data_IF_568142001635
#
_entry.id   IF_568142001635
#
_cell.length_a   1.000
_cell.length_b   1.000
_cell.length_c   1.000
_cell.angle_alpha   90.00
_cell.angle_beta   90.00
_cell.angle_gamma   90.00
#
_symmetry.space_group_name_H-M   'P 1'
#
loop_
_entity.id
_entity.type
_entity.pdbx_description
1 polymer ?
#
# COMPACT_ATOMS: atom_id res chain seq x y z
N UNK A 1 6.67 -17.27 39.74
CA UNK A 1 5.63 -16.83 38.21
C UNK A 1 6.54 -17.33 36.63
N UNK A 2 6.53 -18.53 36.49
CA UNK A 2 7.59 -18.65 35.58
C UNK A 2 7.17 -18.60 34.26
N UNK A 3 7.42 -17.49 33.78
CA UNK A 3 7.09 -17.79 32.14
C UNK A 3 7.40 -18.33 31.23
N UNK A 4 6.57 -19.95 30.54
CA UNK A 4 6.77 -21.29 29.86
C UNK A 4 8.37 -19.78 28.74
N UNK A 5 9.33 -20.83 28.73
CA UNK A 5 9.75 -20.65 27.49
C UNK A 5 10.03 -21.10 26.11
N UNK A 6 8.65 -21.86 25.55
CA UNK A 6 8.20 -22.25 24.41
C UNK A 6 7.40 -21.39 24.04
N UNK A 7 6.44 -20.45 24.31
CA UNK A 7 5.95 -19.46 23.87
C UNK A 7 7.20 -18.28 22.84
N UNK A 8 8.11 -18.22 23.58
CA UNK A 8 9.47 -17.25 22.84
C UNK A 8 10.06 -17.93 21.61
N UNK A 9 9.74 -19.53 21.92
CA UNK A 9 10.33 -20.27 20.84
C UNK A 9 10.07 -20.46 19.30
N UNK A 10 8.21 -20.42 19.56
CA UNK A 10 7.38 -20.68 18.66
C UNK A 10 6.86 -18.94 17.87
N UNK A 11 7.17 -18.15 18.72
CA UNK A 11 7.33 -16.55 17.84
C UNK A 11 8.68 -16.01 17.20
N UNK A 12 9.75 -16.47 17.57
CA UNK A 12 10.92 -16.52 16.90
C UNK A 12 10.75 -17.18 15.70
N UNK A 13 10.75 -18.58 15.59
CA UNK A 13 10.57 -19.60 14.42
C UNK A 13 9.12 -19.05 13.23
N UNK A 14 8.32 -18.12 13.91
CA UNK A 14 7.30 -17.70 12.87
C UNK A 14 7.84 -16.78 11.99
N UNK A 15 9.17 -15.47 13.31
CA UNK A 15 9.17 -14.59 12.48
C UNK A 15 10.73 -14.72 11.96
N UNK A 16 11.23 -16.11 11.99
CA UNK A 16 12.34 -16.45 10.83
C UNK A 16 12.67 -17.09 10.28
N UNK A 17 10.90 -17.45 9.63
CA UNK A 17 10.46 -18.37 8.52
C UNK A 17 9.95 -16.94 7.43
N UNK A 18 9.81 -15.68 8.13
CA UNK A 18 9.14 -14.85 6.79
C UNK A 18 10.45 -13.84 6.61
N UNK A 19 11.54 -14.34 6.95
CA UNK A 19 12.67 -13.54 6.61
C UNK A 19 13.71 -13.56 5.69
N UNK A 20 12.95 -14.51 4.71
CA UNK A 20 13.86 -14.43 3.41
C UNK A 20 13.39 -13.03 2.68
N UNK A 21 12.07 -12.32 2.75
CA UNK A 21 11.58 -11.65 1.66
C UNK A 21 12.41 -10.00 1.90
N UNK A 22 12.65 -9.91 3.39
CA UNK A 22 12.72 -8.50 3.64
C UNK A 22 14.41 -7.51 3.24
N UNK A 23 14.87 -8.91 1.81
CA UNK A 23 16.28 -8.08 1.49
C UNK A 23 16.08 -6.80 0.43
N UNK A 24 14.72 -6.50 0.51
CA UNK A 24 14.62 -5.50 -0.56
C UNK A 24 13.60 -4.28 0.14
N UNK A 25 13.99 -2.98 0.19
CA UNK A 25 12.93 -2.43 0.73
C UNK A 25 11.29 -2.30 0.53
N UNK A 26 10.47 -2.49 1.33
CA UNK A 26 9.19 -3.19 0.90
C UNK A 26 8.81 -1.89 -0.16
N UNK A 27 8.05 -2.57 -1.48
CA UNK A 27 7.07 -2.21 -2.41
C UNK A 27 6.16 -2.00 -1.74
N UNK A 28 5.79 -0.45 -1.05
CA UNK A 28 4.21 -0.17 -0.86
C UNK A 28 3.46 0.27 -2.31
N UNK A 29 2.33 -0.03 -1.61
CA UNK A 29 1.15 0.02 -3.23
C UNK A 29 0.89 1.34 -2.52
N UNK A 30 1.01 2.29 -3.51
CA UNK A 30 0.20 3.79 -3.78
C UNK A 30 -1.54 3.76 -3.70
N UNK A 31 -1.90 4.77 -3.28
CA UNK A 31 -3.49 4.44 -3.17
C UNK A 31 -4.32 4.12 -4.23
N UNK A 32 -3.68 4.63 -5.85
CA UNK A 32 -4.26 4.22 -6.99
C UNK A 32 -3.75 2.70 -6.92
N UNK A 33 -2.62 2.11 -7.12
CA UNK A 33 -2.27 0.65 -7.12
C UNK A 33 -2.89 0.09 -6.25
N UNK A 34 -2.99 0.50 -4.96
CA UNK A 34 -4.27 -0.86 -4.46
C UNK A 34 -5.93 -0.74 -4.32
N UNK A 35 -6.25 0.44 -5.60
CA UNK A 35 -7.63 0.50 -6.28
C UNK A 35 -7.65 -0.86 -6.96
N UNK A 36 -6.66 -0.58 -8.19
CA UNK A 36 -5.99 -1.81 -9.07
C UNK A 36 -6.20 -2.68 -8.42
N UNK A 37 -5.32 -3.35 -7.44
CA UNK A 37 -5.15 -4.61 -6.74
C UNK A 37 -6.62 -5.32 -6.21
N UNK A 38 -7.41 -4.14 -5.33
CA UNK A 38 -8.35 -4.57 -5.07
C UNK A 38 -9.57 -5.09 -5.78
N UNK A 39 -9.92 -4.40 -7.31
CA UNK A 39 -10.32 -4.88 -8.45
C UNK A 39 -10.43 -6.20 -8.61
N UNK A 40 -8.84 -6.78 -8.82
CA UNK A 40 -8.19 -7.61 -8.85
C UNK A 40 -8.81 -8.77 -8.11
N UNK A 41 -8.28 -8.71 -6.58
CA UNK A 41 -8.93 -9.80 -5.60
C UNK A 41 -10.05 -9.64 -5.19
N UNK A 42 -11.10 -8.39 -5.38
CA UNK A 42 -12.53 -8.69 -4.52
C UNK A 42 -13.43 -8.82 -6.51
N UNK A 43 -12.81 -8.45 -7.15
CA UNK A 43 -13.99 -8.17 -8.14
C UNK A 43 -13.74 -9.04 -9.05
N UNK A 44 -12.28 -10.06 -9.17
CA UNK A 44 -11.86 -10.63 -10.28
C UNK A 44 -11.55 -10.37 -11.66
N UNK A 45 -11.27 -8.73 -11.55
CA UNK A 45 -10.71 -8.33 -12.78
C UNK A 45 -9.60 -8.90 -13.37
N UNK A 46 -9.17 -9.02 -14.83
CA UNK A 46 -8.45 -9.73 -15.47
C UNK A 46 -7.92 -8.56 -16.25
N UNK A 47 -8.37 -7.75 -16.99
CA UNK A 47 -7.66 -6.88 -18.08
C UNK A 47 -8.04 -5.51 -17.54
N UNK A 48 -7.46 -4.71 -18.06
CA UNK A 48 -7.32 -2.86 -17.77
C UNK A 48 -8.68 -2.44 -18.12
N UNK A 49 -9.06 -2.92 -18.98
CA UNK A 49 -10.99 -2.53 -19.04
C UNK A 49 -11.96 -2.82 -18.32
N UNK A 50 -11.70 -3.76 -17.95
CA UNK A 50 -12.62 -4.69 -16.55
C UNK A 50 -12.10 -3.63 -15.45
N UNK A 51 -11.45 -3.57 -14.87
CA UNK A 51 -10.66 -2.36 -14.05
C UNK A 51 -10.76 -1.39 -14.14
N UNK A 52 -11.09 -0.69 -15.48
CA UNK A 52 -11.80 0.83 -15.65
C UNK A 52 -13.45 0.80 -15.08
N UNK A 53 -13.84 -0.24 -15.64
CA UNK A 53 -15.45 -0.39 -15.18
C UNK A 53 -16.18 -0.73 -14.13
N UNK A 54 -14.50 -0.98 -13.50
CA UNK A 54 -14.94 -1.12 -11.94
C UNK A 54 -14.81 0.16 -11.14
N UNK A 55 -13.66 1.11 -11.32
CA UNK A 55 -13.12 1.67 -11.13
C UNK A 55 -14.12 3.16 -11.27
N UNK A 56 -15.01 3.11 -12.36
CA UNK A 56 -15.35 4.31 -12.91
C UNK A 56 -16.21 5.22 -12.12
N UNK A 57 -17.07 4.96 -10.95
CA UNK A 57 -17.94 4.92 -10.32
C UNK A 57 -17.24 5.81 -9.23
N UNK A 58 -15.99 5.31 -8.67
CA UNK A 58 -15.63 6.30 -7.90
C UNK A 58 -14.13 6.84 -7.97
N UNK A 59 -13.58 6.39 -9.00
CA UNK A 59 -12.29 7.14 -9.28
C UNK A 59 -12.50 6.83 -10.90
N UNK A 60 -12.87 7.69 -11.41
CA UNK A 60 -13.15 7.79 -13.29
C UNK A 60 -11.58 7.86 -13.96
N UNK A 61 -10.57 6.80 -14.47
CA UNK A 61 -9.55 7.07 -14.51
C UNK A 61 -9.11 6.75 -16.19
N UNK A 62 -8.69 7.46 -17.08
CA UNK A 62 -8.03 6.95 -18.22
C UNK A 62 -7.68 5.32 -18.49
N UNK A 63 -7.91 4.76 -19.58
CA UNK A 63 -7.50 3.42 -20.08
C UNK A 63 -5.95 3.29 -19.69
N UNK A 64 -5.00 4.36 -20.61
CA UNK A 64 -3.65 4.40 -20.24
C UNK A 64 -3.05 4.50 -19.02
N UNK A 65 -3.62 5.49 -18.25
CA UNK A 65 -3.79 5.68 -16.88
C UNK A 65 -3.36 4.15 -16.38
N UNK A 66 -4.68 3.39 -16.36
CA UNK A 66 -4.73 2.08 -15.57
C UNK A 66 -3.68 1.23 -16.07
N UNK A 67 -3.51 1.13 -17.39
CA UNK A 67 -2.41 0.02 -18.02
C UNK A 67 -1.21 0.70 -17.43
N UNK A 68 -0.68 1.97 -17.31
CA UNK A 68 0.70 2.24 -16.59
C UNK A 68 0.50 2.09 -15.27
N UNK A 69 -0.05 1.90 -14.48
CA UNK A 69 -0.57 1.93 -12.73
C UNK A 69 -0.49 0.07 -12.98
N UNK A 70 -0.52 -1.01 -14.14
CA UNK A 70 -1.06 -1.87 -14.01
C UNK A 70 0.79 -2.63 -14.39
N UNK A 71 1.44 -1.52 -15.49
CA UNK A 71 2.91 -2.05 -15.99
C UNK A 71 3.90 -1.85 -14.19
N UNK A 72 3.34 -0.65 -13.35
CA UNK A 72 4.64 -0.61 -12.32
C UNK A 72 4.18 -1.76 -10.86
N UNK A 73 2.88 -2.04 -11.17
CA UNK A 73 2.51 -3.53 -10.63
C UNK A 73 2.91 -4.41 -11.01
N UNK A 74 3.07 -5.07 -12.17
CA UNK A 74 4.16 -6.01 -13.01
C UNK A 74 5.91 -5.61 -12.55
N UNK A 75 5.77 -4.84 -12.53
CA UNK A 75 7.57 -4.43 -12.23
C UNK A 75 7.62 -4.53 -10.77
N UNK A 76 6.79 -4.06 -10.18
CA UNK A 76 7.09 -4.22 -8.27
C UNK A 76 6.70 -5.33 -7.85
N UNK A 77 6.67 -6.86 -9.11
CA UNK A 77 5.75 -7.91 -8.50
C UNK A 77 4.85 -8.18 -7.79
N UNK A 78 3.76 -7.31 -7.90
CA UNK A 78 2.34 -7.63 -7.14
C UNK A 78 1.50 -8.25 -8.14
N UNK A 79 1.54 -8.18 -9.47
CA UNK A 79 0.61 -8.88 -10.46
C UNK A 79 1.52 -9.50 -11.36
N UNK A 80 1.35 -10.40 -11.96
CA UNK A 80 1.88 -11.76 -13.15
C UNK A 80 0.79 -10.84 -14.18
N UNK A 81 1.75 -10.79 -15.50
CA UNK A 81 0.59 -10.87 -16.89
C UNK A 81 0.86 -11.76 -17.79
N UNK A 82 -0.07 -12.21 -18.87
CA UNK A 82 0.49 -13.15 -19.74
C UNK A 82 -0.41 -12.36 -21.16
N UNK A 83 0.05 -12.35 -21.99
CA UNK A 83 -0.41 -12.11 -23.42
C UNK A 83 -2.15 -12.95 -23.73
N UNK A 84 -3.48 -12.37 -24.27
CA UNK A 84 -4.48 -13.66 -24.23
C UNK A 84 -5.27 -13.05 -25.35
N UNK A 85 -4.96 -13.36 -26.65
CA UNK A 85 -5.42 -12.71 -27.91
C UNK A 85 -4.64 -11.19 -28.39
N UNK A 86 -5.23 -9.97 -28.00
CA UNK A 86 -4.62 -8.78 -28.49
C UNK A 86 -4.88 -8.44 -26.93
N UNK A 87 -5.11 -8.88 -25.86
CA UNK A 87 -4.97 -8.39 -24.36
C UNK A 87 -4.23 -8.75 -23.73
N UNK A 88 -3.61 -8.02 -22.81
CA UNK A 88 -3.47 -8.40 -21.57
C UNK A 88 -4.11 -8.90 -20.30
N UNK A 89 -4.04 -10.17 -19.72
CA UNK A 89 -4.33 -10.64 -18.87
C UNK A 89 -3.36 -10.78 -17.32
N UNK A 90 -3.96 -9.63 -16.60
CA UNK A 90 -3.34 -9.89 -15.01
C UNK A 90 -3.96 -11.24 -14.38
N UNK A 91 -3.06 -11.08 -13.71
CA UNK A 91 -3.40 -11.79 -11.95
C UNK A 91 -2.73 -11.24 -10.43
N UNK A 92 -3.05 -11.29 -9.31
CA UNK A 92 -2.45 -11.31 -8.45
C UNK A 92 -1.02 -12.21 -8.25
N UNK A 93 -0.19 -11.53 -7.42
CA UNK A 93 0.53 -12.70 -7.42
C UNK A 93 1.13 -13.00 -5.83
N UNK A 94 -0.08 -12.21 -4.87
CA UNK A 94 0.37 -11.66 -3.67
C UNK A 94 -1.52 -11.90 -3.05
N UNK A 95 -1.96 -12.64 -1.90
CA UNK A 95 -3.26 -12.17 -1.42
C UNK A 95 -3.45 -11.11 -1.08
N UNK A 96 -4.53 -10.66 -0.80
CA UNK A 96 -4.94 -9.30 0.14
C UNK A 96 -4.20 -8.97 1.87
N UNK A 97 -4.74 -10.65 2.05
CA UNK A 97 -3.95 -10.57 3.62
C UNK A 97 -2.42 -11.11 3.72
N UNK A 98 -1.75 -11.09 2.10
CA UNK A 98 -0.48 -10.90 2.66
C UNK A 98 -0.02 -10.01 2.49
N UNK A 99 -0.87 -8.82 1.61
CA UNK A 99 -0.27 -7.48 1.47
C UNK A 99 -0.69 -6.42 2.09
N UNK A 100 -2.13 -6.81 3.12
CA UNK A 100 -2.05 -6.08 4.29
C UNK A 100 -1.28 -6.08 5.65
N UNK A 101 -0.76 -7.47 5.78
CA UNK A 101 0.30 -7.87 6.61
C UNK A 101 1.83 -6.95 6.44
N UNK A 102 2.15 -6.95 5.37
CA UNK A 102 3.58 -6.58 4.97
C UNK A 102 3.00 -4.58 5.11
N UNK A 103 1.92 -4.46 4.63
CA UNK A 103 1.59 -2.78 4.62
C UNK A 103 1.68 -2.48 6.32
N UNK A 104 0.98 -3.43 7.31
CA UNK A 104 0.65 -2.78 8.77
C UNK A 104 2.09 -3.53 9.53
N UNK A 105 2.90 -4.97 9.12
CA UNK A 105 4.56 -4.44 9.27
C UNK A 105 5.38 -3.29 9.33
N UNK A 106 5.01 -2.82 7.32
CA UNK A 106 6.24 -2.04 7.47
C UNK A 106 5.92 -0.95 8.56
N UNK A 107 4.29 -0.13 8.36
CA UNK A 107 4.25 0.76 9.69
C UNK A 107 4.59 0.82 10.91
N UNK A 108 4.46 -0.38 11.54
CA UNK A 108 5.07 -0.91 12.45
C UNK A 108 6.71 -0.62 13.02
N UNK A 109 7.52 -1.11 11.76
CA UNK A 109 8.63 -0.77 12.10
C UNK A 109 8.96 1.06 11.63
N UNK A 110 8.27 1.08 10.89
CA UNK A 110 8.64 3.10 10.39
C UNK A 110 8.39 3.70 11.38
N UNK A 111 7.15 3.70 12.13
CA UNK A 111 6.68 4.68 12.59
C UNK A 111 6.84 4.14 14.28
N UNK A 112 6.88 2.80 14.36
CA UNK A 112 6.70 2.38 16.28
C UNK A 112 7.96 1.42 16.48
N UNK A 113 9.14 1.77 15.98
CA UNK A 113 10.57 1.03 16.17
C UNK A 113 9.55 -0.76 16.33
N UNK A 114 9.13 -1.20 15.40
CA UNK A 114 8.71 -2.64 15.62
C UNK A 114 7.87 -2.65 16.74
N UNK A 115 7.30 -1.84 17.31
CA UNK A 115 6.18 -2.22 18.94
C UNK A 115 4.73 -1.67 18.10
N UNK A 116 4.00 -3.32 18.15
CA UNK A 116 2.94 -3.10 17.81
C UNK A 116 1.97 -2.39 18.75
N UNK A 117 2.31 -2.59 19.83
CA UNK A 117 1.52 -2.37 21.09
C UNK A 117 1.74 -0.78 21.21
N UNK A 118 2.70 -0.22 20.36
CA UNK A 118 2.38 1.71 20.63
C UNK A 118 1.26 1.78 19.22
N UNK A 119 1.54 1.22 18.23
CA UNK A 119 0.33 0.91 17.39
C UNK A 119 -0.94 0.96 18.17
N UNK A 120 -1.20 0.02 18.62
CA UNK A 120 -2.65 -0.28 19.32
C UNK A 120 -3.10 0.88 20.54
N UNK A 121 -1.93 1.11 20.96
CA UNK A 121 -2.63 2.52 21.71
C UNK A 121 -2.48 3.57 21.38
N UNK A 122 -2.21 4.11 19.98
CA UNK A 122 -2.59 5.02 19.19
C UNK A 122 -3.64 5.04 18.76
N UNK A 123 -4.11 3.94 18.81
CA UNK A 123 -5.72 3.34 17.74
C UNK A 123 -6.54 3.56 18.44
N UNK A 124 -6.09 2.73 19.89
CA UNK A 124 -7.43 2.98 21.05
C UNK A 124 -7.44 4.16 21.48
N UNK A 125 -6.72 5.17 22.03
CA UNK A 125 -6.67 6.56 22.29
C UNK A 125 -8.05 7.37 21.50
N UNK A 126 -7.71 7.23 20.38
CA UNK A 126 -8.78 7.76 19.05
C UNK A 126 -9.85 6.97 19.16
N UNK A 127 -9.76 5.85 19.40
CA UNK A 127 -11.58 5.05 19.81
C UNK A 127 -12.67 5.65 20.70
N UNK A 128 -11.63 6.85 21.73
CA UNK A 128 -12.52 7.45 22.74
C UNK A 128 -13.33 8.41 22.28
N UNK A 129 -12.25 9.68 21.49
CA UNK A 129 -13.09 11.06 20.69
C UNK A 129 -12.65 11.08 19.22
N UNK A 130 -13.82 11.44 18.62
CA UNK A 130 -13.33 12.33 17.86
C UNK A 130 -13.61 11.05 15.90
N UNK A 131 -14.63 11.17 15.05
CA UNK A 131 -14.59 10.78 13.49
C UNK A 131 -13.22 11.71 13.57
N UNK A 132 -12.06 11.33 12.72
CA UNK A 132 -10.87 11.68 11.81
C UNK A 132 -11.95 12.50 10.63
N UNK A 133 -11.98 13.53 11.29
CA UNK A 133 -12.20 15.00 9.87
C UNK A 133 -10.94 14.78 9.40
N UNK A 134 -10.10 14.97 8.02
CA UNK A 134 -9.38 15.18 7.65
C UNK A 134 -8.09 16.83 8.05
N UNK A 135 -7.92 16.84 9.12
CA UNK A 135 -7.49 18.48 9.35
C UNK A 135 -6.74 18.80 7.77
N UNK A 136 -7.20 19.64 7.37
CA UNK A 136 -7.00 20.94 6.40
C UNK A 136 -5.44 20.76 6.52
N UNK A 137 -4.54 20.29 5.73
CA UNK A 137 -3.18 21.00 5.74
C UNK A 137 -3.20 22.42 4.98
N UNK A 138 -3.22 23.32 6.20
CA UNK A 138 -2.96 24.81 5.72
C UNK A 138 -1.61 24.55 5.53
N UNK A 139 -1.25 24.90 4.24
CA UNK A 139 0.32 25.23 3.72
C UNK A 139 -0.04 26.82 4.00
N UNK A 140 1.33 26.60 5.44
CA UNK A 140 1.01 28.06 5.74
C UNK A 140 2.71 28.44 4.69
N UNK A 141 1.95 29.70 3.97
CA UNK A 141 2.87 30.45 3.15
C UNK A 141 3.95 30.48 3.31
N UNK A 142 5.05 29.91 3.22
CA UNK A 142 6.93 30.45 3.54
C UNK A 142 6.80 31.68 2.80
N UNK A 143 6.85 33.27 3.18
CA UNK A 143 7.08 34.29 3.18
C UNK A 143 8.44 34.88 2.39
N UNK A 144 9.43 34.07 1.69
CA UNK A 144 10.46 34.01 1.10
C UNK A 144 10.88 32.84 -0.14
N UNK A 145 9.89 33.19 -1.18
CA UNK A 145 10.27 33.04 -2.72
C UNK A 145 10.54 34.50 -3.17
N UNK A 146 11.55 34.61 -3.76
CA UNK A 146 11.45 35.81 -4.72
C UNK A 146 10.89 35.59 -5.90
N UNK A 147 10.53 36.77 -6.12
CA UNK A 147 9.31 36.93 -7.57
C UNK A 147 10.71 35.88 -8.82
N UNK A 148 9.56 35.91 -10.08
CA UNK A 148 10.20 34.96 -10.86
C UNK A 148 10.73 35.50 -12.25
N UNK A 149 11.22 36.91 -11.80
CA UNK A 149 11.23 37.65 -13.09
C UNK A 149 12.72 38.12 -13.12
N UNK A 150 13.53 38.06 -12.30
CA UNK A 150 14.64 38.47 -12.54
C UNK A 150 15.95 37.33 -12.65
N UNK A 151 15.82 36.28 -13.39
CA UNK A 151 16.40 35.33 -14.33
C UNK A 151 16.21 35.29 -15.89
N UNK A 152 15.80 36.54 -16.40
CA UNK A 152 15.61 37.02 -17.65
C UNK A 152 16.07 37.94 -18.04
N UNK A 153 17.38 38.08 -17.61
CA UNK A 153 18.47 39.36 -18.70
C UNK A 153 19.92 38.65 -18.79
#
# INVERSE_FOLDING_TARGET
MNKSPLKNKLEKNLISSFKPMLSERPKRLTSLELQCMKALWFKRAKTVKEIQVILRPTNPLAYTTILTIMDRLSQKGFVGRHKQGRAHVYHPNCSFETSRWQAVSDLIECYFNGSAKQLISVVSEESTEKKISPKHYSTKKNPTSPPLNEWLL
#
